data_IF_151670944463
#
_entry.id   IF_151670944463
#
_cell.length_a   1.000
_cell.length_b   1.000
_cell.length_c   1.000
_cell.angle_alpha   90.00
_cell.angle_beta   90.00
_cell.angle_gamma   90.00
#
_symmetry.space_group_name_H-M   'P 1'
#
loop_
_entity.id
_entity.type
_entity.pdbx_description
1 polymer ?
#
# COMPACT_ATOMS: atom_id res chain seq x y z
N UNK A 1 -3.47 -45.04 6.30
CA UNK A 1 -2.66 -44.30 7.18
C UNK A 1 -3.83 -42.55 8.09
N UNK A 2 -4.33 -43.13 9.01
CA UNK A 2 -4.99 -42.26 9.36
C UNK A 2 -4.81 -41.20 9.82
N UNK A 3 -4.44 -39.69 9.47
CA UNK A 3 -4.08 -38.01 9.95
C UNK A 3 -4.87 -37.91 11.27
N UNK A 4 -4.69 -38.13 13.19
CA UNK A 4 -4.86 -37.43 13.69
C UNK A 4 -4.77 -35.86 14.19
N UNK A 5 -5.77 -35.39 13.50
CA UNK A 5 -5.67 -33.73 13.65
C UNK A 5 -6.23 -33.81 15.39
N UNK A 6 -5.41 -33.27 16.06
CA UNK A 6 -5.83 -32.96 18.06
C UNK A 6 -6.29 -31.49 17.78
N UNK A 7 -7.37 -31.32 18.33
CA UNK A 7 -8.13 -29.98 18.34
C UNK A 7 -7.31 -29.07 19.53
N UNK A 8 -7.07 -27.98 18.51
CA UNK A 8 -6.40 -26.64 19.34
C UNK A 8 -7.26 -26.82 20.97
N UNK A 9 -5.58 -27.12 22.03
CA UNK A 9 -6.72 -26.63 23.40
C UNK A 9 -7.76 -25.16 23.65
N UNK A 10 -8.93 -25.32 24.06
CA UNK A 10 -9.27 -23.96 24.41
C UNK A 10 -9.00 -23.02 25.33
N UNK A 11 -8.49 -21.52 25.00
CA UNK A 11 -7.92 -21.28 25.76
C UNK A 11 -8.82 -20.32 26.44
N UNK A 12 -9.60 -20.64 27.40
CA UNK A 12 -10.64 -20.31 28.28
C UNK A 12 -10.21 -19.04 28.92
N UNK A 13 -10.44 -17.89 28.80
CA UNK A 13 -10.52 -16.28 29.02
C UNK A 13 -11.65 -16.13 29.87
N UNK A 14 -11.54 -15.80 30.97
CA UNK A 14 -12.68 -15.63 32.37
C UNK A 14 -13.97 -14.84 31.44
N UNK A 15 -14.73 -16.01 31.11
CA UNK A 15 -16.55 -15.49 30.69
C UNK A 15 -16.68 -15.34 28.99
N UNK A 16 -15.66 -14.81 28.28
CA UNK A 16 -15.67 -14.81 26.87
C UNK A 16 -15.62 -16.72 26.24
N UNK A 17 -16.24 -17.28 25.93
CA UNK A 17 -16.45 -18.20 25.19
C UNK A 17 -16.10 -18.10 23.66
N UNK A 18 -15.01 -18.31 22.65
CA UNK A 18 -15.14 -17.87 21.59
C UNK A 18 -15.93 -19.59 20.88
N UNK A 19 -16.56 -20.35 21.22
CA UNK A 19 -17.11 -21.46 20.61
C UNK A 19 -18.38 -20.77 20.23
N UNK A 20 -18.56 -21.07 18.75
CA UNK A 20 -19.74 -20.68 18.44
C UNK A 20 -19.95 -19.24 17.68
N UNK A 21 -19.30 -18.72 17.39
CA UNK A 21 -19.55 -17.52 16.55
C UNK A 21 -20.00 -17.65 15.19
N UNK A 22 -20.75 -16.94 15.30
CA UNK A 22 -21.39 -16.52 13.24
C UNK A 22 -20.79 -16.07 12.57
N UNK A 23 -20.08 -16.87 11.64
CA UNK A 23 -18.83 -15.76 10.03
C UNK A 23 -19.47 -13.94 10.28
N UNK A 24 -20.84 -13.83 11.07
CA UNK A 24 -21.01 -12.31 10.90
C UNK A 24 -21.09 -11.86 12.14
N UNK A 25 -20.22 -12.04 13.15
CA UNK A 25 -20.24 -11.65 14.50
C UNK A 25 -19.17 -10.95 14.76
N UNK A 26 -18.87 -9.59 14.64
CA UNK A 26 -17.55 -9.07 14.99
C UNK A 26 -17.69 -8.56 16.73
N UNK A 27 -18.51 -8.56 17.33
CA UNK A 27 -18.79 -8.41 18.36
C UNK A 27 -17.81 -8.50 19.70
N UNK A 28 -17.62 -9.77 19.56
CA UNK A 28 -16.30 -11.04 20.41
C UNK A 28 -14.96 -10.28 20.23
N UNK A 29 -14.76 -9.63 19.27
CA UNK A 29 -13.34 -8.78 18.82
C UNK A 29 -13.56 -7.56 20.07
N UNK A 30 -14.64 -6.76 18.98
CA UNK A 30 -14.75 -5.55 20.10
C UNK A 30 -14.64 -5.69 21.59
N UNK A 31 -15.51 -6.38 22.42
CA UNK A 31 -15.24 -6.35 23.22
C UNK A 31 -14.24 -7.54 24.09
N UNK A 32 -13.07 -8.24 23.36
CA UNK A 32 -11.52 -8.30 23.71
C UNK A 32 -10.96 -6.47 23.40
N UNK A 33 -11.04 -5.86 22.79
CA UNK A 33 -10.30 -4.57 22.61
C UNK A 33 -11.00 -3.71 23.45
N UNK A 34 -12.22 -3.40 23.94
CA UNK A 34 -12.54 -2.88 25.60
C UNK A 34 -12.06 -3.72 26.44
N UNK A 35 -11.79 -4.98 26.60
CA UNK A 35 -10.82 -5.43 27.99
C UNK A 35 -9.42 -5.17 27.98
N UNK A 36 -8.66 -5.34 26.75
CA UNK A 36 -7.08 -4.96 26.78
C UNK A 36 -7.22 -3.39 27.34
N UNK A 37 -8.20 -2.60 26.39
CA UNK A 37 -8.18 -0.96 27.02
C UNK A 37 -8.78 -0.52 28.31
N UNK A 38 -9.20 -1.29 28.95
CA UNK A 38 -10.00 -1.35 30.72
C UNK A 38 -8.56 -0.43 31.15
N UNK A 39 -9.40 1.02 31.58
CA UNK A 39 -8.71 1.85 32.55
C UNK A 39 -7.99 0.59 33.81
N UNK A 40 -8.85 0.38 34.86
CA UNK A 40 -8.31 -0.18 35.68
C UNK A 40 -7.31 -1.94 35.47
N UNK A 41 -7.90 -2.82 34.41
CA UNK A 41 -7.67 -4.27 34.70
C UNK A 41 -7.04 -4.37 32.90
N UNK A 42 -7.03 -3.73 32.28
CA UNK A 42 -6.41 -4.29 31.09
C UNK A 42 -5.20 -4.06 30.47
N UNK A 43 -4.45 -4.60 29.42
CA UNK A 43 -3.18 -4.72 29.46
C UNK A 43 -2.19 -3.08 29.37
N UNK A 44 -1.10 -2.97 30.34
CA UNK A 44 -0.52 -1.96 30.13
C UNK A 44 0.46 -1.56 28.94
N UNK A 45 0.64 -2.37 27.87
CA UNK A 45 0.73 -2.15 26.53
C UNK A 45 -0.30 -1.21 25.72
N UNK A 46 -1.55 -1.99 25.54
CA UNK A 46 -2.82 -1.53 25.06
C UNK A 46 -2.97 -0.01 25.27
N UNK A 47 -3.02 -0.47 26.74
CA UNK A 47 -3.32 1.02 27.76
C UNK A 47 -2.52 2.40 27.27
N UNK A 48 -1.14 1.88 26.85
CA UNK A 48 -0.90 3.15 26.20
C UNK A 48 -0.45 3.40 24.74
N UNK A 49 -1.24 2.95 23.94
CA UNK A 49 -1.18 3.58 22.94
C UNK A 49 -1.88 4.66 22.53
N UNK A 50 -1.82 5.06 21.39
CA UNK A 50 -2.28 6.41 21.17
C UNK A 50 -2.38 5.72 19.01
N UNK A 51 -3.50 6.66 18.46
CA UNK A 51 -3.17 7.05 17.27
C UNK A 51 -2.19 6.62 16.32
N UNK A 52 -0.97 7.70 16.82
CA UNK A 52 0.12 7.68 16.40
C UNK A 52 1.14 6.42 16.71
N UNK A 53 1.02 5.81 17.40
CA UNK A 53 1.84 4.71 17.91
C UNK A 53 1.33 3.29 17.14
N UNK A 54 0.23 3.18 16.46
CA UNK A 54 -0.13 2.47 15.99
C UNK A 54 -0.31 2.05 14.78
N UNK A 55 0.10 3.36 13.46
CA UNK A 55 0.00 3.59 12.64
C UNK A 55 1.16 3.10 12.05
N UNK A 56 2.25 2.26 12.81
CA UNK A 56 3.39 1.43 12.44
C UNK A 56 3.10 0.23 12.21
N UNK A 57 2.13 -0.44 12.88
CA UNK A 57 1.59 -1.95 13.00
C UNK A 57 0.08 -1.83 11.73
N UNK A 58 -0.37 -1.06 12.24
CA UNK A 58 -1.39 -0.90 10.63
C UNK A 58 -0.92 -0.72 9.04
N UNK A 59 0.49 -0.31 8.65
CA UNK A 59 1.15 -0.49 7.71
C UNK A 59 1.94 -1.98 7.48
N UNK A 60 2.49 -2.24 8.99
CA UNK A 60 3.25 -3.83 8.37
C UNK A 60 2.05 -4.62 8.46
N UNK A 61 0.90 -4.81 8.79
CA UNK A 61 -0.30 -6.21 8.60
C UNK A 61 -0.72 -5.57 7.09
N UNK A 62 -0.46 -4.70 6.78
CA UNK A 62 -0.93 -4.17 5.30
C UNK A 62 0.41 -4.61 4.24
N UNK A 63 1.05 -4.88 5.17
CA UNK A 63 2.59 -5.43 3.97
C UNK A 63 2.49 -7.04 4.25
N UNK A 64 1.95 -7.40 5.45
CA UNK A 64 1.78 -8.95 6.11
C UNK A 64 0.97 -9.63 4.92
N UNK A 65 -0.28 -8.91 4.65
CA UNK A 65 -1.47 -9.42 3.82
C UNK A 65 -0.96 -9.19 2.58
N UNK A 66 -0.15 -8.16 1.89
CA UNK A 66 0.57 -8.36 0.09
C UNK A 66 1.26 -9.13 0.33
N UNK A 67 2.13 -10.17 1.16
CA UNK A 67 3.19 -10.75 1.19
C UNK A 67 2.56 -12.44 0.94
N UNK A 68 1.70 -12.33 1.59
CA UNK A 68 1.26 -13.63 2.09
C UNK A 68 0.36 -14.20 0.58
N UNK A 69 -0.63 -13.05 0.15
CA UNK A 69 -0.77 -12.71 -1.55
C UNK A 69 -0.10 -12.98 -2.44
N UNK A 70 1.36 -12.23 -2.04
CA UNK A 70 2.49 -12.39 -3.61
C UNK A 70 3.00 -13.85 -3.17
N UNK A 71 3.12 -14.58 -1.72
CA UNK A 71 3.38 -15.78 -1.95
C UNK A 71 2.43 -17.32 -1.96
N UNK A 72 0.88 -16.54 -2.66
CA UNK A 72 0.07 -17.86 -2.49
C UNK A 72 -0.45 -18.74 -1.43
N UNK A 73 0.03 -17.91 -0.44
CA UNK A 73 -0.08 -18.56 1.22
C UNK A 73 -1.37 -18.19 1.63
N UNK A 74 -2.43 -19.14 1.16
CA UNK A 74 -3.84 -18.47 1.41
C UNK A 74 -4.45 -19.11 2.38
N UNK A 75 -3.57 -20.28 3.00
CA UNK A 75 -3.82 -20.64 4.31
C UNK A 75 -3.47 -19.39 5.94
N UNK A 76 -2.36 -18.86 5.44
CA UNK A 76 -2.29 -17.78 6.40
C UNK A 76 -2.80 -16.47 6.13
N UNK A 77 -3.49 -16.25 4.61
CA UNK A 77 -4.39 -14.95 4.93
C UNK A 77 -5.20 -14.52 5.49
N UNK A 78 -6.20 -15.37 6.04
CA UNK A 78 -7.10 -14.92 7.34
C UNK A 78 -6.52 -14.87 8.69
N UNK A 79 -5.16 -14.62 8.80
CA UNK A 79 -4.51 -14.59 10.04
C UNK A 79 -3.96 -13.00 9.94
N UNK A 80 -3.52 -12.62 8.67
CA UNK A 80 -2.39 -11.81 8.44
C UNK A 80 -3.91 -10.33 8.58
N UNK A 81 -5.54 -10.74 7.50
CA UNK A 81 -6.42 -10.52 7.47
C UNK A 81 -7.37 -9.86 9.22
N UNK A 82 -6.84 -10.80 9.75
CA UNK A 82 -7.44 -10.85 11.37
C UNK A 82 -6.69 -9.48 11.75
N UNK A 83 -4.91 -9.72 11.75
CA UNK A 83 -4.36 -8.80 12.62
C UNK A 83 -4.32 -7.44 11.77
N UNK A 84 -4.92 -7.02 10.67
CA UNK A 84 -5.13 -5.68 9.68
C UNK A 84 -6.38 -5.30 10.27
N UNK A 85 -7.62 -6.51 10.66
CA UNK A 85 -8.93 -5.99 11.41
C UNK A 85 -8.84 -5.51 12.41
N UNK A 86 -7.65 -6.18 13.42
CA UNK A 86 -7.41 -5.30 15.06
C UNK A 86 -7.03 -4.52 14.82
N UNK A 87 -6.01 -4.45 13.87
CA UNK A 87 -5.57 -2.58 13.80
C UNK A 87 -6.67 -1.98 13.73
N UNK A 88 -7.57 -1.80 12.85
CA UNK A 88 -9.44 -0.90 12.58
C UNK A 88 -10.08 -1.27 14.10
N UNK A 89 -9.88 -2.30 14.59
CA UNK A 89 -11.09 -2.35 15.72
C UNK A 89 -10.12 -1.51 17.02
N UNK A 90 -8.59 -1.26 16.75
CA UNK A 90 -8.09 -0.38 17.76
C UNK A 90 -7.93 0.59 17.75
N UNK A 91 -8.28 1.54 16.44
CA UNK A 91 -8.55 2.80 16.28
C UNK A 91 -10.22 3.24 16.65
N UNK A 92 -10.86 2.14 16.14
CA UNK A 92 -12.17 2.59 16.67
C UNK A 92 -12.63 2.57 18.37
N UNK A 93 -12.13 2.04 18.77
CA UNK A 93 -11.69 1.62 20.48
C UNK A 93 -11.37 3.42 20.97
N UNK A 94 -10.13 4.03 20.49
CA UNK A 94 -9.69 5.04 20.95
C UNK A 94 -10.64 6.20 20.39
N UNK A 95 -11.35 5.72 18.97
CA UNK A 95 -12.65 7.11 18.85
C UNK A 95 -13.68 6.75 19.78
N UNK A 96 -14.37 6.36 20.27
CA UNK A 96 -14.85 5.84 21.45
C UNK A 96 -14.12 6.36 22.60
N UNK A 97 -13.16 6.06 23.46
CA UNK A 97 -12.70 6.52 24.39
C UNK A 97 -12.93 8.02 24.31
N UNK A 98 -12.64 8.52 23.22
CA UNK A 98 -13.06 9.94 23.24
C UNK A 98 -13.93 10.77 22.63
N UNK A 99 -15.17 9.82 22.39
CA UNK A 99 -15.99 9.81 22.28
C UNK A 99 -16.10 10.63 20.69
N UNK A 100 -15.33 10.77 19.58
CA UNK A 100 -15.14 10.34 18.24
C UNK A 100 -15.97 10.04 17.11
N UNK A 101 -15.59 9.24 17.01
CA UNK A 101 -16.60 7.52 16.95
C UNK A 101 -16.07 6.57 17.13
N UNK A 102 -17.05 5.42 16.71
CA UNK A 102 -16.75 3.93 17.02
C UNK A 102 -17.08 3.46 15.71
N UNK A 103 -17.02 1.80 15.93
CA UNK A 103 -17.08 0.53 15.20
C UNK A 103 -18.40 0.62 13.86
N UNK A 104 -19.70 1.30 14.32
CA UNK A 104 -20.86 0.76 13.52
C UNK A 104 -20.47 2.69 12.66
N UNK A 105 -19.82 3.90 13.03
CA UNK A 105 -19.80 4.73 12.39
C UNK A 105 -18.48 4.57 11.67
N UNK A 106 -18.01 3.64 11.55
CA UNK A 106 -16.88 3.22 10.71
C UNK A 106 -17.68 2.67 9.25
N UNK A 107 -18.61 1.48 9.86
CA UNK A 107 -19.15 0.42 8.67
C UNK A 107 -20.41 0.93 7.98
N UNK A 108 -20.66 1.99 8.79
CA UNK A 108 -21.69 3.14 8.31
C UNK A 108 -21.14 4.27 6.79
N UNK A 109 -20.49 4.64 7.76
CA UNK A 109 -19.65 5.68 6.09
C UNK A 109 -18.74 4.83 5.62
N UNK A 110 -18.40 3.38 5.18
CA UNK A 110 -17.83 3.08 4.08
C UNK A 110 -18.77 2.25 3.41
N UNK A 111 -20.18 1.67 4.02
CA UNK A 111 -21.45 1.23 3.47
C UNK A 111 -21.92 2.07 2.60
N UNK A 112 -22.27 3.35 2.95
CA UNK A 112 -22.72 4.87 2.44
C UNK A 112 -22.06 5.14 1.22
N UNK A 113 -20.42 5.09 1.52
CA UNK A 113 -19.76 5.24 0.84
C UNK A 113 -19.26 4.85 -0.71
N UNK A 114 -19.63 3.02 -0.64
CA UNK A 114 -19.85 2.38 -1.68
C UNK A 114 -20.96 2.22 -2.14
N UNK A 115 -22.07 2.14 -1.54
CA UNK A 115 -23.37 2.42 -2.07
C UNK A 115 -22.98 3.55 -3.47
N UNK A 116 -23.02 4.83 -2.48
CA UNK A 116 -23.15 6.13 -3.47
C UNK A 116 -21.74 5.88 -4.80
N UNK A 117 -21.19 5.59 -4.73
CA UNK A 117 -19.59 5.03 -5.48
C UNK A 117 -20.33 3.68 -6.69
N UNK A 118 -21.35 2.95 -6.30
CA UNK A 118 -21.68 1.91 -7.36
C UNK A 118 -23.19 1.85 -7.60
N UNK A 119 -23.44 3.11 -8.13
CA UNK A 119 -24.99 3.30 -8.44
C UNK A 119 -25.69 2.35 -9.76
N UNK A 120 -24.86 2.14 -10.35
CA UNK A 120 -25.23 0.75 -11.19
C UNK A 120 -25.37 -0.35 -10.93
N UNK A 121 -24.97 -0.80 -9.06
CA UNK A 121 -25.12 -1.69 -8.72
C UNK A 121 -26.18 -1.65 -7.73
N UNK A 122 -26.63 -0.04 -6.94
CA UNK A 122 -27.56 0.02 -5.37
C UNK A 122 -28.32 1.43 -6.22
N UNK A 123 -28.34 1.15 -7.27
CA UNK A 123 -29.19 2.80 -7.91
C UNK A 123 -30.27 2.20 -8.25
N UNK A 124 -31.86 2.65 -8.24
CA UNK A 124 -33.04 2.52 -9.13
C UNK A 124 -33.01 2.67 -10.56
N UNK A 125 -31.85 3.53 -10.96
CA UNK A 125 -31.88 3.82 -12.45
C UNK A 125 -30.44 3.24 -12.86
N UNK A 126 -30.34 2.92 -13.29
CA UNK A 126 -28.51 2.18 -14.12
C UNK A 126 -28.51 2.89 -14.90
N UNK A 127 -28.01 3.56 -14.76
CA UNK A 127 -27.18 4.75 -15.86
C UNK A 127 -26.82 3.89 -16.71
N UNK A 128 -26.58 3.97 -18.16
CA UNK A 128 -25.98 3.07 -18.92
C UNK A 128 -24.33 3.15 -19.00
N UNK A 129 -23.75 3.02 -18.13
CA UNK A 129 -22.05 3.22 -17.24
C UNK A 129 -21.62 2.01 -18.62
N UNK A 130 -21.12 2.58 -19.59
CA UNK A 130 -20.85 1.56 -20.68
C UNK A 130 -19.90 0.38 -19.90
N UNK A 131 -20.46 -1.19 -20.24
CA UNK A 131 -20.05 -2.18 -19.29
C UNK A 131 -18.63 -2.36 -19.23
N UNK A 132 -17.84 -1.76 -20.13
CA UNK A 132 -16.24 -1.86 -19.75
C UNK A 132 -15.90 -1.16 -18.89
N UNK A 133 -15.06 -1.74 -17.66
CA UNK A 133 -13.91 -1.72 -16.58
C UNK A 133 -13.58 -0.60 -17.36
N UNK A 134 -12.66 0.27 -18.51
CA UNK A 134 -12.39 1.37 -18.16
C UNK A 134 -13.27 2.64 -18.20
N UNK A 135 -14.51 2.30 -18.58
CA UNK A 135 -15.71 3.05 -18.61
C UNK A 135 -16.34 3.54 -16.91
N UNK A 136 -16.40 1.90 -16.55
CA UNK A 136 -16.40 2.30 -14.45
C UNK A 136 -15.25 3.19 -13.77
N UNK A 137 -14.13 2.74 -13.98
CA UNK A 137 -13.36 3.60 -13.86
C UNK A 137 -13.22 5.21 -13.59
N UNK A 138 -14.01 5.44 -15.01
CA UNK A 138 -13.79 6.85 -15.70
C UNK A 138 -14.70 7.18 -14.27
N UNK A 139 -15.92 7.00 -14.20
CA UNK A 139 -17.15 7.24 -13.79
C UNK A 139 -16.90 7.33 -12.51
N UNK A 140 -15.99 6.53 -11.91
CA UNK A 140 -15.77 5.95 -10.43
C UNK A 140 -14.69 7.32 -9.70
N UNK A 141 -13.90 7.58 -10.96
CA UNK A 141 -13.03 9.06 -10.60
C UNK A 141 -13.33 10.02 -10.74
N UNK A 142 -14.50 10.52 -11.52
CA UNK A 142 -15.19 11.44 -11.78
C UNK A 142 -16.52 12.07 -10.37
N UNK A 143 -16.71 10.61 -9.14
CA UNK A 143 -17.92 10.74 -8.42
C UNK A 143 -16.41 11.32 -7.43
N UNK A 144 -15.01 10.64 -7.47
CA UNK A 144 -14.32 11.42 -6.28
C UNK A 144 -14.09 12.48 -6.78
N UNK A 145 -14.00 13.48 -7.79
CA UNK A 145 -13.85 14.35 -7.88
C UNK A 145 -15.25 15.37 -7.87
N UNK A 146 -15.89 14.93 -7.65
CA UNK A 146 -16.88 15.88 -7.38
C UNK A 146 -16.80 15.84 -5.52
N UNK A 147 -16.85 14.48 -4.90
CA UNK A 147 -16.78 14.78 -3.76
C UNK A 147 -15.93 15.33 -3.01
N UNK A 148 -14.75 15.57 -4.14
CA UNK A 148 -13.62 16.37 -3.19
C UNK A 148 -13.94 18.00 -3.18
N UNK A 149 -14.28 18.19 -4.27
CA UNK A 149 -14.90 19.79 -4.38
C UNK A 149 -15.72 19.77 -3.95
N UNK A 150 -16.90 19.26 -3.25
CA UNK A 150 -18.26 18.79 -2.45
C UNK A 150 -17.33 19.23 -0.96
N UNK A 151 -16.14 18.35 -0.10
CA UNK A 151 -15.49 18.48 0.79
C UNK A 151 -14.47 19.68 0.66
N UNK A 152 -14.16 20.25 0.01
CA UNK A 152 -13.77 21.59 -0.37
C UNK A 152 -14.53 23.30 0.00
N UNK A 153 -15.55 22.95 -0.65
CA UNK A 153 -16.59 23.88 -0.41
C UNK A 153 -17.46 23.93 1.10
N UNK A 154 -17.44 22.69 1.91
CA UNK A 154 -17.32 22.60 3.59
C UNK A 154 -16.37 23.34 4.25
N UNK A 155 -15.37 23.18 3.80
CA UNK A 155 -14.09 23.65 4.57
C UNK A 155 -13.62 24.92 4.48
N UNK A 156 -14.22 25.36 3.24
CA UNK A 156 -14.13 27.00 3.05
C UNK A 156 -15.00 27.87 3.10
N UNK A 157 -16.20 27.15 3.08
CA UNK A 157 -17.44 27.83 3.84
C UNK A 157 -16.95 28.22 5.73
N UNK A 158 -16.57 27.05 6.01
CA UNK A 158 -16.49 27.47 7.75
C UNK A 158 -14.82 28.33 8.21
N UNK A 159 -14.25 28.49 7.12
CA UNK A 159 -13.05 29.29 7.38
C UNK A 159 -12.71 30.98 6.82
N UNK A 160 -14.01 30.96 6.09
CA UNK A 160 -14.15 32.52 5.32
C UNK A 160 -12.50 33.07 4.59
N UNK A 161 -11.60 31.56 3.89
CA UNK A 161 -10.74 32.03 3.56
C UNK A 161 -10.92 31.86 2.07
N UNK A 162 -10.28 32.57 0.95
CA UNK A 162 -10.39 32.37 -0.26
C UNK A 162 -8.90 31.23 -0.80
N UNK A 163 -9.13 29.96 0.10
CA UNK A 163 -8.31 29.38 -0.64
C UNK A 163 -8.86 28.70 -2.10
N UNK A 164 -7.61 28.61 -2.38
CA UNK A 164 -7.55 28.15 -3.83
C UNK A 164 -7.12 26.34 -3.82
N UNK A 165 -7.94 25.42 -4.11
CA UNK A 165 -8.52 24.09 -4.06
C UNK A 165 -7.29 23.82 -4.62
N UNK A 166 -6.42 22.68 -4.69
CA UNK A 166 -5.24 22.47 -5.18
C UNK A 166 -5.56 21.22 -5.81
N UNK A 167 -5.09 21.02 -7.51
CA UNK A 167 -5.61 19.59 -7.62
C UNK A 167 -4.62 18.13 -7.08
N UNK A 168 -3.51 18.76 -5.87
CA UNK A 168 -2.77 18.00 -5.39
C UNK A 168 -3.57 17.89 -3.65
N UNK A 169 -4.17 18.65 -3.06
CA UNK A 169 -5.48 18.65 -2.17
C UNK A 169 -5.31 16.92 -1.87
N UNK A 170 -5.49 16.32 -0.41
CA UNK A 170 -5.83 14.98 0.12
C UNK A 170 -5.03 13.85 -0.34
N UNK A 171 -3.76 14.28 -0.95
CA UNK A 171 -2.59 13.17 -1.29
C UNK A 171 -2.15 13.07 -0.08
N UNK A 172 -2.07 11.38 0.80
CA UNK A 172 -1.35 11.40 1.47
C UNK A 172 0.27 11.29 1.73
N UNK A 173 0.67 12.11 2.77
CA UNK A 173 1.80 12.22 2.48
C UNK A 173 3.05 11.09 3.24
N UNK A 174 2.16 10.02 3.66
CA UNK A 174 2.68 9.03 4.09
C UNK A 174 2.98 7.81 3.62
N UNK A 175 1.94 8.34 2.25
CA UNK A 175 2.21 6.63 1.30
C UNK A 175 3.68 6.73 0.58
N UNK A 176 4.18 5.34 0.33
CA UNK A 176 5.48 5.29 -0.31
C UNK A 176 5.66 6.01 -1.77
N UNK A 177 6.60 6.55 -1.50
CA UNK A 177 7.27 7.56 -2.16
C UNK A 177 6.81 7.44 -3.99
N UNK A 178 7.22 5.83 -4.59
CA UNK A 178 6.44 5.66 -5.95
C UNK A 178 5.06 5.97 -6.13
N UNK A 179 3.99 5.22 -5.16
CA UNK A 179 2.92 5.43 -4.78
C UNK A 179 2.28 6.66 -4.95
N UNK A 180 3.11 7.34 -4.49
CA UNK A 180 2.71 9.15 -4.16
C UNK A 180 2.93 9.87 -5.09
N UNK A 181 4.19 9.37 -5.81
CA UNK A 181 4.60 10.09 -7.20
C UNK A 181 3.42 10.29 -7.87
N UNK A 182 3.12 8.54 -8.33
CA UNK A 182 2.03 8.42 -9.39
C UNK A 182 0.75 8.98 -9.73
N UNK A 183 0.14 9.16 -7.78
CA UNK A 183 -1.03 9.71 -7.36
C UNK A 183 -0.86 11.31 -7.93
N UNK A 184 0.47 11.49 -7.78
CA UNK A 184 0.78 13.46 -7.87
C UNK A 184 0.25 13.49 -9.37
N UNK A 185 0.92 12.61 -10.40
CA UNK A 185 1.02 12.83 -11.77
C UNK A 185 -0.22 12.56 -12.10
N UNK A 186 -1.05 11.68 -12.22
CA UNK A 186 -2.56 11.78 -12.17
C UNK A 186 -3.13 12.37 -11.93
N UNK A 187 -3.17 13.53 -10.85
CA UNK A 187 -4.00 14.61 -10.63
C UNK A 187 -3.24 15.89 -11.51
N UNK A 188 -2.10 15.95 -11.81
CA UNK A 188 -1.89 17.21 -12.72
C UNK A 188 -1.77 16.79 -14.08
N UNK A 189 -2.00 15.97 -14.38
CA UNK A 189 -2.44 15.12 -15.64
C UNK A 189 -4.17 15.11 -16.17
N UNK A 190 -5.05 15.09 -15.27
CA UNK A 190 -6.34 15.68 -15.27
C UNK A 190 -6.69 17.08 -15.25
N UNK A 191 -5.35 18.06 -14.84
CA UNK A 191 -5.78 19.26 -15.27
C UNK A 191 -5.12 19.98 -16.55
N UNK A 192 -4.79 18.97 -17.31
CA UNK A 192 -3.97 19.45 -18.36
C UNK A 192 -2.50 19.29 -18.64
N UNK A 193 -1.69 18.97 -17.26
CA UNK A 193 -0.38 19.05 -17.13
C UNK A 193 0.18 17.77 -17.26
N UNK A 194 0.09 17.32 -18.70
CA UNK A 194 0.46 16.31 -19.04
C UNK A 194 1.06 16.18 -20.52
N UNK A 195 2.41 15.46 -20.89
CA UNK A 195 2.21 15.27 -22.01
C UNK A 195 1.76 13.80 -23.14
N UNK A 196 0.85 14.39 -23.93
CA UNK A 196 0.43 13.73 -25.00
C UNK A 196 1.37 12.52 -25.09
N UNK A 197 2.51 12.40 -25.62
CA UNK A 197 3.07 11.52 -26.49
C UNK A 197 4.32 10.84 -25.60
N UNK A 198 4.78 9.40 -25.66
CA UNK A 198 5.32 9.19 -24.97
C UNK A 198 7.33 9.33 -24.90
N UNK A 199 7.21 9.99 -26.22
CA UNK A 199 9.07 10.61 -26.77
C UNK A 199 9.35 11.84 -25.63
N UNK A 200 8.36 12.88 -25.29
CA UNK A 200 9.08 13.93 -24.23
C UNK A 200 9.35 13.47 -23.12
N UNK A 201 8.28 12.37 -22.51
CA UNK A 201 8.52 11.47 -21.07
C UNK A 201 9.70 10.70 -21.11
N UNK A 202 10.49 9.65 -22.51
CA UNK A 202 11.65 9.40 -22.62
C UNK A 202 12.54 10.67 -22.51
N UNK A 203 12.65 11.43 -22.90
CA UNK A 203 13.79 12.62 -22.79
C UNK A 203 13.94 13.24 -21.85
N UNK A 204 12.73 13.24 -20.93
CA UNK A 204 13.28 14.00 -19.36
C UNK A 204 13.70 13.05 -18.98
N UNK A 205 13.21 11.35 -18.72
CA UNK A 205 14.23 10.96 -18.28
C UNK A 205 15.89 10.42 -18.91
N UNK A 206 16.06 11.27 -19.65
CA UNK A 206 17.59 11.33 -20.15
C UNK A 206 18.24 12.57 -19.77
N UNK A 207 17.29 13.71 -19.87
CA UNK A 207 17.51 15.06 -19.22
C UNK A 207 17.79 14.47 -18.09
N UNK A 208 17.13 13.73 -16.88
CA UNK A 208 16.94 13.72 -15.88
C UNK A 208 18.88 13.13 -15.29
N UNK A 209 19.23 11.90 -16.06
CA UNK A 209 19.90 11.61 -15.62
C UNK A 209 21.71 12.49 -15.96
N UNK A 210 21.22 12.89 -17.36
CA UNK A 210 22.51 14.12 -17.14
C UNK A 210 22.86 15.19 -16.29
N UNK A 211 21.32 15.40 -15.66
CA UNK A 211 21.79 16.42 -14.28
C UNK A 211 22.15 15.77 -13.36
N UNK A 212 22.09 14.25 -12.84
CA UNK A 212 22.62 13.63 -11.97
C UNK A 212 24.17 13.52 -12.37
N UNK A 213 24.29 13.15 -13.32
CA UNK A 213 25.92 12.90 -13.90
C UNK A 213 26.74 13.79 -13.82
N UNK A 214 26.14 15.22 -14.37
CA UNK A 214 26.11 17.02 -14.17
C UNK A 214 26.62 16.78 -12.34
N UNK A 215 26.00 16.97 -11.92
CA UNK A 215 26.66 17.51 -10.32
C UNK A 215 27.33 16.04 -9.63
N UNK A 216 26.83 14.61 -9.89
CA UNK A 216 28.59 14.25 -9.41
C UNK A 216 29.96 14.33 -10.02
N UNK A 217 29.93 15.07 -10.90
CA UNK A 217 31.29 15.40 -11.87
C UNK A 217 31.63 17.10 -11.53
N UNK A 218 31.23 17.75 -10.43
CA UNK A 218 31.24 18.82 -9.83
C UNK A 218 32.95 18.25 -9.19
N UNK A 219 33.39 19.48 -9.03
CA UNK A 219 34.65 19.53 -8.29
C UNK A 219 34.67 19.36 -6.64
N UNK A 220 33.32 20.15 -6.62
CA UNK A 220 33.13 20.29 -5.15
C UNK A 220 31.27 19.95 -4.76
N UNK A 221 31.58 18.78 -4.88
CA UNK A 221 30.02 18.11 -5.03
C UNK A 221 29.31 17.87 -4.33
N UNK A 222 28.24 18.76 -4.02
CA UNK A 222 27.31 19.15 -3.50
C UNK A 222 26.13 17.54 -2.82
N UNK A 223 26.59 16.65 -2.24
CA UNK A 223 25.64 15.60 -2.02
C UNK A 223 24.04 15.89 -1.79
N UNK A 224 23.80 17.03 -1.62
CA UNK A 224 22.00 17.36 -1.01
C UNK A 224 21.25 17.63 -2.54
N UNK A 225 22.37 18.48 -3.55
CA UNK A 225 21.69 18.44 -5.14
C UNK A 225 21.94 17.41 -5.62
N UNK A 226 22.68 16.11 -5.65
CA UNK A 226 22.94 15.00 -5.81
C UNK A 226 21.82 13.98 -5.50
N UNK A 227 21.29 14.02 -4.53
CA UNK A 227 20.05 13.79 -3.94
C UNK A 227 19.07 14.28 -4.68
N UNK A 228 18.94 15.70 -4.85
CA UNK A 228 17.39 16.07 -5.68
C UNK A 228 17.64 15.47 -6.70
N UNK A 229 18.33 15.55 -7.99
CA UNK A 229 18.38 15.37 -9.32
C UNK A 229 18.12 13.95 -9.02
N UNK A 230 18.33 13.06 -8.40
CA UNK A 230 18.05 11.32 -8.65
C UNK A 230 16.99 11.06 -8.03
N UNK A 231 16.21 12.30 -7.19
CA UNK A 231 14.53 12.36 -6.61
C UNK A 231 13.98 12.61 -8.00
N UNK A 232 14.46 13.68 -8.96
CA UNK A 232 13.55 14.02 -9.88
C UNK A 232 14.13 13.10 -11.26
N UNK A 233 14.66 12.44 -11.37
CA UNK A 233 15.14 11.12 -12.25
C UNK A 233 14.03 9.53 -11.67
N UNK A 234 13.93 9.70 -10.49
CA UNK A 234 12.77 8.68 -9.95
C UNK A 234 11.55 8.93 -10.14
N UNK A 235 11.26 10.43 -9.87
CA UNK A 235 9.92 11.15 -10.50
C UNK A 235 9.69 11.15 -11.89
N UNK A 236 11.01 10.60 -13.06
CA UNK A 236 10.51 11.20 -14.41
C UNK A 236 10.56 9.71 -14.73
N UNK A 237 11.13 8.53 -13.94
CA UNK A 237 10.68 7.04 -14.67
C UNK A 237 9.19 7.09 -13.62
N UNK A 238 8.81 7.14 -12.62
CA UNK A 238 7.73 6.90 -12.15
C UNK A 238 6.31 7.50 -13.10
N UNK A 239 6.95 8.28 -14.15
CA UNK A 239 6.02 8.91 -15.07
C UNK A 239 5.95 8.01 -16.52
N UNK A 240 7.14 7.50 -16.38
CA UNK A 240 7.04 6.64 -17.81
C UNK A 240 5.91 5.29 -17.26
N UNK A 241 6.36 4.83 -16.23
CA UNK A 241 5.71 3.83 -15.39
C UNK A 241 4.12 4.29 -15.57
N UNK A 242 3.71 5.56 -15.39
CA UNK A 242 2.36 6.20 -15.59
C UNK A 242 1.76 5.84 -17.07
N UNK A 243 2.29 6.38 -17.87
CA UNK A 243 2.25 6.54 -19.18
C UNK A 243 2.02 5.30 -19.88
N UNK A 244 2.91 4.11 -19.68
CA UNK A 244 2.64 2.80 -19.38
C UNK A 244 1.56 1.56 -19.10
N UNK A 245 0.59 2.31 -17.95
CA UNK A 245 -0.41 2.03 -16.89
C UNK A 245 0.08 0.69 -16.17
N UNK A 246 1.81 1.51 -15.60
CA UNK A 246 2.15 0.01 -14.81
C UNK A 246 2.26 0.51 -13.36
N UNK A 247 1.86 0.06 -12.36
CA UNK A 247 1.92 0.39 -11.15
C UNK A 247 3.87 0.38 -10.82
N UNK A 248 4.52 1.36 -10.43
CA UNK A 248 5.99 1.55 -10.08
C UNK A 248 6.19 0.72 -8.57
N UNK A 249 5.12 1.00 -7.82
CA UNK A 249 5.98 0.28 -6.05
C UNK A 249 5.56 -1.32 -6.61
N UNK A 250 4.18 -1.48 -7.28
CA UNK A 250 4.26 -3.46 -7.57
C UNK A 250 5.49 -4.01 -8.46
N UNK A 251 5.57 -3.04 -10.04
CA UNK A 251 7.05 -3.28 -10.56
C UNK A 251 8.08 -4.05 -10.15
N UNK A 252 8.32 -2.65 -9.30
CA UNK A 252 10.06 -2.66 -8.17
C UNK A 252 9.79 -3.75 -7.00
N UNK A 253 8.79 -4.11 -6.64
CA UNK A 253 8.95 -5.01 -5.41
C UNK A 253 8.91 -6.46 -6.23
N UNK A 254 7.98 -6.52 -7.65
CA UNK A 254 8.57 -8.19 -8.05
C UNK A 254 9.90 -7.92 -9.12
N UNK A 255 10.45 -6.66 -9.43
CA UNK A 255 11.95 -6.58 -9.82
C UNK A 255 13.07 -6.97 -8.74
N UNK A 256 12.60 -6.88 -7.45
CA UNK A 256 13.19 -7.65 -6.11
C UNK A 256 13.41 -8.80 -5.69
N UNK A 257 11.77 -9.23 -5.89
CA UNK A 257 11.64 -10.87 -5.70
C UNK A 257 12.26 -11.45 -6.67
N UNK A 258 12.60 -11.46 -7.70
CA UNK A 258 13.29 -12.07 -9.19
C UNK A 258 15.11 -11.99 -8.89
N UNK A 259 15.31 -10.57 -8.63
CA UNK A 259 16.88 -10.82 -8.14
C UNK A 259 17.13 -11.53 -6.38
N UNK A 260 16.03 -12.02 -5.78
CA UNK A 260 16.26 -12.35 -4.50
C UNK A 260 16.44 -13.68 -5.04
N UNK A 261 15.43 -14.32 -5.96
CA UNK A 261 15.32 -15.89 -6.12
C UNK A 261 16.54 -16.17 -7.42
N UNK A 262 17.13 -15.09 -7.91
CA UNK A 262 17.94 -15.91 -9.00
C UNK A 262 19.44 -15.66 -8.13
N UNK A 263 19.52 -14.12 -7.18
CA UNK A 263 20.74 -14.56 -6.64
C UNK A 263 21.01 -16.00 -4.83
N UNK A 264 19.84 -16.18 -4.62
CA UNK A 264 20.08 -17.38 -4.24
C UNK A 264 20.32 -18.83 -4.89
N UNK A 265 19.96 -18.45 -6.63
CA UNK A 265 20.27 -19.59 -7.21
C UNK A 265 21.94 -19.43 -7.59
N UNK A 266 22.50 -18.23 -7.51
CA UNK A 266 24.13 -17.84 -7.84
C UNK A 266 24.61 -18.46 -6.56
N UNK A 267 23.95 -18.51 -5.26
CA UNK A 267 24.79 -18.27 -4.12
C UNK A 267 24.65 -20.53 -3.93
N UNK A 268 24.11 -20.88 -4.46
CA UNK A 268 23.69 -22.34 -4.54
C UNK A 268 24.63 -22.54 -5.53
N UNK A 269 25.17 -22.57 -6.63
CA UNK A 269 25.81 -22.50 -7.34
C UNK A 269 27.80 -22.60 -7.09
N UNK A 270 27.32 -21.02 -6.27
CA UNK A 270 28.83 -20.85 -5.34
C UNK A 270 29.07 -21.51 -4.42
N UNK A 271 28.32 -21.93 -3.89
CA UNK A 271 28.28 -23.36 -2.95
C UNK A 271 28.79 -24.70 -3.18
N UNK A 272 27.72 -25.41 -4.25
CA UNK A 272 28.27 -26.25 -5.07
C UNK A 272 29.99 -26.40 -5.73
N UNK A 273 30.52 -25.37 -5.76
CA UNK A 273 31.88 -25.11 -6.15
C UNK A 273 33.31 -25.71 -5.65
N UNK A 274 32.52 -25.62 -4.08
CA UNK A 274 33.28 -25.63 -2.67
C UNK A 274 33.83 -24.40 -2.44
N UNK A 275 33.77 -23.28 -2.78
CA UNK A 275 34.28 -22.15 -2.48
C UNK A 275 33.35 -21.31 -1.61
N UNK A 276 33.34 -19.85 -0.93
CA UNK A 276 32.50 -19.23 -0.49
C UNK A 276 32.01 -18.23 -1.24
N UNK A 277 31.08 -17.65 -0.98
CA UNK A 277 30.71 -16.26 -1.77
C UNK A 277 31.82 -15.32 -2.48
N UNK A 278 32.52 -15.04 -1.11
CA UNK A 278 33.62 -14.30 -1.03
C UNK A 278 35.15 -14.21 -2.18
N UNK A 279 35.56 -16.02 -2.02
CA UNK A 279 36.32 -16.58 -3.25
C UNK A 279 36.08 -16.58 -4.38
N UNK A 280 34.68 -15.91 -4.86
CA UNK A 280 34.74 -15.90 -6.15
C UNK A 280 35.16 -14.45 -6.96
N UNK A 281 35.07 -14.49 -7.84
CA UNK A 281 35.50 -13.15 -8.23
C UNK A 281 34.04 -13.00 -9.27
N UNK A 282 34.11 -11.33 -9.30
CA UNK A 282 32.59 -11.17 -10.64
C UNK A 282 32.01 -11.18 -11.42
N UNK A 283 33.12 -11.92 -12.44
CA UNK A 283 32.82 -13.03 -13.46
C UNK A 283 32.56 -13.90 -13.17
N UNK A 284 32.93 -14.11 -12.21
CA UNK A 284 32.66 -16.00 -12.14
C UNK A 284 31.16 -16.01 -11.32
N UNK A 285 30.75 -15.30 -10.61
CA UNK A 285 29.45 -15.00 -10.06
C UNK A 285 28.32 -14.45 -11.27
N UNK A 286 29.24 -13.56 -12.02
CA UNK A 286 27.96 -13.18 -13.43
C UNK A 286 27.90 -14.15 -14.05
N UNK A 287 28.58 -15.60 -14.53
CA UNK A 287 28.70 -16.75 -15.01
C UNK A 287 27.72 -17.40 -14.49
N UNK A 288 27.26 -17.13 -13.11
CA UNK A 288 26.26 -18.06 -12.22
C UNK A 288 25.12 -17.92 -12.63
N UNK A 289 25.30 -15.83 -12.69
CA UNK A 289 23.82 -15.35 -12.36
C UNK A 289 22.86 -15.23 -14.02
N UNK A 290 24.07 -16.06 -15.07
CA UNK A 290 23.59 -16.20 -16.52
C UNK A 290 22.79 -17.84 -16.27
N UNK A 291 23.78 -18.58 -15.84
CA UNK A 291 22.89 -19.93 -15.69
C UNK A 291 21.42 -19.62 -15.43
N UNK A 292 21.83 -19.16 -13.91
CA UNK A 292 20.43 -19.01 -13.23
C UNK A 292 19.07 -18.70 -14.32
N UNK A 293 19.74 -17.30 -15.01
CA UNK A 293 18.52 -16.84 -15.77
C UNK A 293 17.92 -17.89 -16.94
N UNK A 294 19.08 -18.69 -17.28
CA UNK A 294 19.02 -19.75 -18.34
C UNK A 294 18.05 -20.34 -18.01
N UNK A 295 17.86 -21.09 -16.65
CA UNK A 295 17.01 -22.05 -16.55
C UNK A 295 15.76 -21.74 -16.12
N UNK A 296 15.34 -19.88 -16.07
CA UNK A 296 13.79 -19.83 -16.03
C UNK A 296 13.26 -19.74 -17.09
N UNK A 297 14.43 -19.60 -18.33
CA UNK A 297 13.37 -19.06 -19.16
C UNK A 297 13.07 -20.30 -20.16
N UNK A 298 13.60 -21.23 -19.49
CA UNK A 298 12.35 -22.59 -20.08
C UNK A 298 11.19 -23.21 -19.61
#
# INVERSE_FOLDING_TARGET
MTSHTEPLTSFSTSGLSVTGLSATDVEPLLKIMEKLRDPHTGCPWDKAQTYKTIVPFTLEEAYEVADTIERLAWDELPDELGDLLFQIVFYCQLGKEQGLFDFATVIEKISDKLTRRHPHVFGEQNPQIGDSAQAMKANWEAIKATEREQKAQQVAGETQADTVVSALDNIPRTQPALSRSIKIQQRVARVGFDWAELEPVVAKIHEEIDEVVHEVNQPDQDQAKVQSEMGDLLFAVVNLARHLKVDPEQALRQANLKFERRFRGVEQLASESGKSMQEHTLMELDAYWDQVKATETR
#
